data_IF_139216920268
#
_entry.id   IF_139216920268
#
_cell.length_a   1.000
_cell.length_b   1.000
_cell.length_c   1.000
_cell.angle_alpha   90.00
_cell.angle_beta   90.00
_cell.angle_gamma   90.00
#
_symmetry.space_group_name_H-M   'P 1'
#
loop_
_entity.id
_entity.type
_entity.pdbx_description
1 polymer ?
#
# COMPACT_ATOMS: atom_id res chain seq x y z
N UNK A 1 -1.81 35.76 8.95
CA UNK A 1 -1.39 34.11 8.46
C UNK A 1 -0.63 33.70 9.71
N UNK A 2 -1.99 32.93 10.37
CA UNK A 2 -1.72 31.27 11.08
C UNK A 2 -0.54 30.50 10.34
N UNK A 3 0.15 29.80 11.04
CA UNK A 3 1.03 28.87 10.74
C UNK A 3 0.23 28.16 10.96
N UNK A 4 0.10 26.71 10.09
CA UNK A 4 -0.94 25.87 10.26
C UNK A 4 -0.19 24.71 11.39
N UNK A 5 -0.58 24.55 12.37
CA UNK A 5 -0.46 23.76 13.16
C UNK A 5 0.00 22.48 12.08
N UNK A 6 1.51 22.17 13.22
CA UNK A 6 2.38 21.22 12.21
C UNK A 6 2.01 19.75 13.31
N UNK A 7 1.12 19.08 11.94
CA UNK A 7 0.77 17.72 12.04
C UNK A 7 2.10 17.14 11.78
N UNK A 8 2.10 16.19 13.21
CA UNK A 8 3.21 15.35 13.27
C UNK A 8 2.93 14.33 12.81
N UNK A 9 3.69 14.21 11.46
CA UNK A 9 3.43 12.94 10.58
C UNK A 9 3.99 11.89 11.69
N UNK A 10 2.97 10.50 11.69
CA UNK A 10 3.65 9.28 12.42
C UNK A 10 4.79 8.68 11.75
N UNK A 11 5.79 8.07 12.40
CA UNK A 11 7.14 7.91 12.13
C UNK A 11 7.23 6.56 11.50
N UNK A 12 8.01 5.93 11.20
CA UNK A 12 8.10 4.05 10.75
C UNK A 12 8.20 3.71 11.96
N UNK A 13 8.93 4.12 13.32
CA UNK A 13 8.63 3.49 14.82
C UNK A 13 7.48 3.43 15.33
N UNK A 14 6.63 4.28 14.71
CA UNK A 14 5.11 4.00 15.24
C UNK A 14 4.87 2.69 14.67
N UNK A 15 4.99 1.83 13.49
CA UNK A 15 4.29 1.05 13.34
C UNK A 15 5.37 -0.14 13.10
N UNK A 16 6.61 -0.32 13.41
CA UNK A 16 7.44 -1.24 12.85
C UNK A 16 8.82 -1.21 14.42
N UNK A 17 8.97 -2.61 14.86
CA UNK A 17 10.11 -2.63 15.61
C UNK A 17 10.85 -3.16 14.60
N UNK A 18 12.51 -2.54 14.95
CA UNK A 18 13.65 -2.89 14.18
C UNK A 18 14.64 -3.32 15.21
N UNK A 19 14.65 -5.02 14.75
CA UNK A 19 15.70 -5.95 15.50
C UNK A 19 16.89 -5.72 15.09
N UNK A 20 17.89 -5.29 15.00
CA UNK A 20 19.12 -5.51 14.27
C UNK A 20 19.93 -6.78 14.48
N UNK A 21 20.24 -7.02 16.30
CA UNK A 21 20.59 -8.06 16.50
C UNK A 21 20.05 -9.26 16.29
N UNK A 22 18.34 -9.74 15.89
CA UNK A 22 17.40 -10.65 15.28
C UNK A 22 17.80 -10.40 13.80
N UNK A 23 17.95 -9.57 13.13
CA UNK A 23 18.46 -9.05 11.90
C UNK A 23 16.37 -8.89 11.32
N UNK A 24 15.44 -8.61 12.17
CA UNK A 24 14.46 -8.65 11.79
C UNK A 24 13.19 -7.66 11.61
N UNK A 25 12.55 -7.50 10.84
CA UNK A 25 11.60 -5.95 10.92
C UNK A 25 10.25 -6.94 11.65
N UNK A 26 9.71 -6.37 12.68
CA UNK A 26 8.44 -6.64 12.95
C UNK A 26 7.29 -5.53 13.09
N UNK A 27 6.21 -5.68 12.38
CA UNK A 27 5.16 -4.93 12.83
C UNK A 27 4.76 -4.92 14.18
N UNK A 28 4.57 -3.54 14.77
CA UNK A 28 3.92 -3.35 15.84
C UNK A 28 2.16 -3.24 16.07
N UNK A 29 2.10 -4.20 17.18
CA UNK A 29 0.62 -4.07 17.56
C UNK A 29 0.19 -5.57 17.11
N UNK A 30 0.51 -6.05 15.20
CA UNK A 30 0.25 -7.48 14.65
C UNK A 30 0.83 -8.17 14.79
N UNK A 31 0.58 -9.58 14.46
CA UNK A 31 1.67 -10.73 14.18
C UNK A 31 2.50 -10.52 12.80
N UNK A 32 3.30 -10.44 12.68
CA UNK A 32 3.77 -10.64 11.48
C UNK A 32 5.72 -9.89 11.51
N UNK A 33 6.25 -10.28 10.40
CA UNK A 33 7.69 -9.91 9.58
C UNK A 33 7.30 -8.71 8.48
N UNK A 34 7.50 -7.97 8.61
CA UNK A 34 8.03 -7.20 7.49
C UNK A 34 9.50 -6.97 7.00
N UNK A 35 9.86 -7.09 5.62
CA UNK A 35 10.92 -6.75 4.67
C UNK A 35 11.35 -5.53 4.18
N UNK A 36 12.44 -4.67 4.04
CA UNK A 36 12.81 -3.83 3.20
C UNK A 36 12.97 -4.55 1.48
N UNK A 37 12.32 -3.38 1.00
CA UNK A 37 13.18 -4.07 -0.74
C UNK A 37 13.43 -3.09 -1.49
N UNK A 38 14.39 -2.70 -1.79
CA UNK A 38 14.62 -1.42 -2.88
C UNK A 38 14.00 -1.32 -4.13
N UNK A 39 13.62 0.06 -4.20
CA UNK A 39 12.60 0.22 -5.45
C UNK A 39 13.50 -0.46 -6.57
N UNK A 40 14.68 -0.45 -7.00
CA UNK A 40 15.28 -0.77 -8.18
C UNK A 40 15.04 -1.98 -8.18
N UNK A 41 15.06 -3.31 -6.92
CA UNK A 41 14.87 -4.25 -6.98
C UNK A 41 13.89 -4.65 -7.55
N UNK A 42 12.42 -4.04 -7.09
CA UNK A 42 11.24 -4.06 -7.28
C UNK A 42 11.23 -4.06 -8.49
N UNK A 43 11.56 -2.73 -9.41
CA UNK A 43 11.83 -2.39 -10.65
C UNK A 43 12.03 -3.97 -11.52
N UNK A 44 13.01 -4.41 -11.24
CA UNK A 44 13.53 -5.64 -11.40
C UNK A 44 13.31 -6.85 -12.06
N UNK A 45 11.92 -7.37 -10.58
CA UNK A 45 11.31 -7.85 -10.86
C UNK A 45 10.53 -7.58 -11.31
N UNK A 46 9.72 -6.54 -11.26
CA UNK A 46 8.22 -6.30 -12.23
C UNK A 46 8.56 -6.55 -13.66
N UNK A 47 9.93 -5.73 -14.50
CA UNK A 47 10.23 -6.06 -16.00
C UNK A 47 10.69 -7.68 -15.76
N UNK A 48 11.14 -8.23 -15.28
CA UNK A 48 11.32 -9.59 -15.42
C UNK A 48 9.60 -10.52 -15.16
N UNK A 49 8.77 -10.11 -14.72
CA UNK A 49 7.29 -10.96 -14.47
C UNK A 49 6.85 -10.38 -15.68
N UNK A 50 6.98 -8.92 -16.36
CA UNK A 50 6.42 -8.77 -17.61
C UNK A 50 7.02 -9.36 -18.88
N UNK A 51 8.44 -9.23 -18.67
CA UNK A 51 8.96 -10.36 -19.76
C UNK A 51 8.76 -11.65 -20.54
N UNK A 52 8.45 -12.87 -19.01
CA UNK A 52 8.34 -13.85 -18.55
C UNK A 52 7.32 -14.16 -19.12
N UNK A 53 5.80 -13.56 -18.33
CA UNK A 53 4.58 -13.88 -18.77
C UNK A 53 3.77 -12.84 -19.54
N UNK A 54 3.93 -11.97 -20.27
CA UNK A 54 3.48 -11.14 -21.34
C UNK A 54 2.39 -10.37 -21.13
N UNK A 55 1.44 -10.61 -21.52
CA UNK A 55 0.26 -9.99 -21.31
C UNK A 55 -0.51 -10.66 -19.92
N UNK A 56 -0.19 -11.49 -19.69
CA UNK A 56 -0.38 -12.12 -18.37
C UNK A 56 0.22 -11.47 -17.42
N UNK A 57 0.95 -10.71 -17.04
CA UNK A 57 1.86 -10.16 -16.27
C UNK A 57 1.10 -8.63 -15.19
N UNK A 58 0.13 -8.78 -15.78
CA UNK A 58 -0.53 -7.34 -15.60
C UNK A 58 -1.75 -8.36 -14.58
N UNK A 59 -2.26 -8.86 -15.21
CA UNK A 59 -3.84 -9.87 -14.18
C UNK A 59 -2.60 -10.44 -13.16
N UNK A 60 -1.45 -10.87 -13.42
CA UNK A 60 -0.55 -11.54 -12.07
C UNK A 60 0.13 -10.34 -11.07
N UNK A 61 0.23 -9.23 -11.30
CA UNK A 61 0.78 -8.20 -10.58
C UNK A 61 0.01 -7.60 -9.87
N UNK A 62 -1.62 -7.18 -10.59
CA UNK A 62 -2.74 -7.26 -9.90
C UNK A 62 -3.13 -7.95 -8.68
N UNK A 63 -3.58 -9.16 -9.64
CA UNK A 63 -3.54 -9.74 -8.34
C UNK A 63 -2.79 -10.41 -7.28
N UNK A 64 -1.74 -10.06 -7.26
CA UNK A 64 -0.51 -10.30 -6.06
C UNK A 64 -0.75 -9.31 -5.51
N UNK A 65 -1.05 -7.78 -5.80
CA UNK A 65 -1.76 -6.56 -5.19
C UNK A 65 -2.59 -7.04 -4.16
N UNK A 66 -4.05 -7.67 -5.26
CA UNK A 66 -4.75 -7.68 -4.38
C UNK A 66 -4.70 -8.43 -2.90
N UNK A 67 -4.40 -9.66 -3.00
CA UNK A 67 -3.77 -10.74 -2.34
C UNK A 67 -3.11 -9.68 -0.72
N UNK A 68 -2.07 -8.93 -1.49
CA UNK A 68 -1.31 -7.99 -0.34
C UNK A 68 -1.98 -7.12 0.76
N UNK A 69 -3.35 -6.67 0.11
CA UNK A 69 -4.23 -5.30 0.34
C UNK A 69 -5.14 -6.36 1.20
N UNK A 70 -5.88 -7.76 0.87
CA UNK A 70 -6.60 -8.49 1.73
C UNK A 70 -5.88 -8.31 3.46
N UNK A 71 -4.41 -9.31 2.99
CA UNK A 71 -3.78 -9.50 4.11
C UNK A 71 -3.03 -8.44 5.18
N UNK A 72 -3.18 -6.84 4.35
CA UNK A 72 -2.76 -5.36 4.74
C UNK A 72 -3.83 -5.56 6.35
N UNK A 73 -4.86 -5.18 5.40
CA UNK A 73 -6.36 -5.47 6.45
C UNK A 73 -6.67 -6.22 7.51
N UNK A 74 -6.25 -7.64 7.15
CA UNK A 74 -6.25 -8.94 8.44
C UNK A 74 -5.30 -8.60 9.47
N UNK A 75 -3.90 -7.73 8.88
CA UNK A 75 -3.03 -7.53 9.54
C UNK A 75 -3.59 -6.39 11.07
N UNK A 76 -4.59 -5.41 10.42
CA UNK A 76 -4.79 -4.64 10.68
C UNK A 76 -6.08 -4.73 11.99
N UNK A 77 -6.73 -5.70 11.57
CA UNK A 77 -7.67 -6.24 12.80
C UNK A 77 -8.26 -5.56 13.75
N UNK A 78 -7.08 -5.60 14.61
CA UNK A 78 -7.49 -4.93 15.60
C UNK A 78 -7.22 -3.78 16.11
N UNK A 79 -7.28 -3.07 15.39
CA UNK A 79 -7.41 -1.87 15.35
C UNK A 79 -9.20 -1.71 15.02
N UNK A 80 -9.88 -1.12 16.26
CA UNK A 80 -10.78 -0.66 16.21
C UNK A 80 -11.84 0.13 15.89
N UNK A 81 -12.33 0.27 14.49
CA UNK A 81 -13.35 1.58 14.18
C UNK A 81 -13.87 1.22 13.47
N UNK A 82 -14.53 2.30 12.15
CA UNK A 82 -15.48 2.60 11.21
C UNK A 82 -13.99 2.22 10.05
N UNK A 83 -15.15 1.64 9.23
CA UNK A 83 -14.20 1.64 7.63
C UNK A 83 -13.42 2.46 7.16
N UNK A 84 -13.85 3.69 7.22
CA UNK A 84 -13.41 5.08 6.77
C UNK A 84 -11.67 5.48 7.57
N UNK A 85 -12.36 5.07 8.94
CA UNK A 85 -11.12 5.55 9.79
C UNK A 85 -10.14 4.83 9.62
N UNK A 86 -10.19 3.05 9.26
CA UNK A 86 -9.41 2.02 8.82
C UNK A 86 -8.33 2.47 7.85
N UNK A 87 -9.10 2.67 6.69
CA UNK A 87 -8.59 2.83 5.68
C UNK A 87 -7.59 4.05 5.33
N UNK A 88 -7.99 5.41 6.48
CA UNK A 88 -6.76 6.28 6.61
C UNK A 88 -5.93 5.98 7.32
N UNK A 89 -5.77 5.03 8.37
CA UNK A 89 -4.22 4.51 8.74
C UNK A 89 -3.68 3.71 8.46
N UNK A 90 -4.12 2.62 7.05
CA UNK A 90 -3.72 1.66 6.04
C UNK A 90 -3.42 2.79 5.39
N UNK A 91 -3.40 3.62 4.89
CA UNK A 91 -2.96 4.41 3.90
C UNK A 91 -1.63 5.59 4.47
N UNK A 92 -2.10 5.55 5.81
CA UNK A 92 -0.69 5.97 6.40
C UNK A 92 0.21 5.35 6.65
N UNK A 93 -0.14 3.67 6.90
CA UNK A 93 1.31 2.98 7.54
C UNK A 93 1.95 2.53 6.06
N UNK A 94 0.85 2.91 4.45
CA UNK A 94 2.03 2.52 3.38
C UNK A 94 2.33 3.69 3.10
N UNK A 95 2.37 5.09 3.53
CA UNK A 95 2.58 6.10 3.07
C UNK A 95 4.02 6.31 4.09
N UNK A 96 4.15 5.63 5.67
CA UNK A 96 5.76 5.55 6.19
C UNK A 96 6.18 4.63 5.69
N UNK A 97 5.69 3.49 5.05
CA UNK A 97 6.71 2.23 4.67
C UNK A 97 6.75 3.19 3.35
N UNK A 98 7.09 4.08 2.79
CA UNK A 98 7.64 4.46 1.86
C UNK A 98 6.80 4.26 0.14
N UNK A 99 5.66 4.09 0.12
CA UNK A 99 4.95 3.28 -0.93
C UNK A 99 4.45 4.68 -1.88
N UNK A 100 4.16 5.82 -1.20
CA UNK A 100 4.15 7.10 -1.98
C UNK A 100 3.17 8.10 -0.57
N UNK A 101 2.33 9.04 -1.46
CA UNK A 101 1.45 9.65 -0.76
C UNK A 101 0.07 8.93 -1.21
N UNK A 102 -0.63 9.10 -0.42
CA UNK A 102 -2.12 8.84 -0.85
C UNK A 102 -3.09 9.33 -0.49
N UNK A 103 -3.88 10.34 -1.49
CA UNK A 103 -5.43 10.91 -1.14
C UNK A 103 -6.36 9.97 -1.68
N UNK A 104 -7.75 10.28 -0.46
CA UNK A 104 -9.03 9.13 -1.20
C UNK A 104 -9.81 10.21 -0.83
N UNK A 105 -10.80 10.46 -2.31
CA UNK A 105 -12.05 10.88 -2.40
C UNK A 105 -12.95 10.15 -2.73
N UNK A 106 -14.24 10.67 -2.31
CA UNK A 106 -15.63 9.87 -2.72
C UNK A 106 -16.25 8.82 -1.39
N UNK A 107 -17.06 8.81 -1.51
CA UNK A 107 -18.06 7.84 -0.40
C UNK A 107 -16.71 6.88 0.40
N UNK A 108 -15.80 7.52 1.16
CA UNK A 108 -15.18 6.86 2.26
C UNK A 108 -16.14 5.93 3.83
N UNK A 109 -17.19 6.50 3.38
CA UNK A 109 -17.93 5.87 4.89
C UNK A 109 -19.11 4.28 4.62
N UNK A 110 -19.31 4.51 3.06
CA UNK A 110 -19.44 3.00 2.06
C UNK A 110 -18.65 2.41 1.33
N UNK A 111 -17.88 2.76 0.89
CA UNK A 111 -16.69 2.40 0.17
C UNK A 111 -17.60 2.65 -1.54
N UNK A 112 -18.47 2.92 -1.79
CA UNK A 112 -19.03 2.72 -2.96
C UNK A 112 -18.63 3.11 -4.15
N UNK A 113 -17.92 4.19 -3.99
CA UNK A 113 -16.83 4.77 -5.12
C UNK A 113 -15.92 5.71 -4.52
N UNK A 114 -15.01 5.16 -4.66
CA UNK A 114 -13.52 6.18 -4.15
C UNK A 114 -12.87 6.06 -5.12
N UNK A 115 -12.26 7.62 -5.22
CA UNK A 115 -11.03 7.57 -6.25
C UNK A 115 -9.58 7.62 -4.89
N UNK A 116 -8.81 6.94 -5.45
CA UNK A 116 -7.83 6.96 -5.01
C UNK A 116 -6.27 7.53 -5.83
N UNK A 117 -5.52 8.35 -5.12
CA UNK A 117 -4.49 9.32 -5.75
C UNK A 117 -3.48 8.97 -5.26
N UNK A 118 -2.29 8.26 -5.44
CA UNK A 118 -0.87 8.09 -5.30
C UNK A 118 0.13 8.79 -6.15
N UNK A 119 0.70 9.39 -5.30
CA UNK A 119 1.63 10.21 -5.77
C UNK A 119 3.09 9.91 -5.33
N UNK A 120 4.26 9.79 -6.07
CA UNK A 120 5.41 9.29 -5.72
C UNK A 120 5.37 7.82 -5.84
N UNK A 121 4.68 6.90 -6.30
CA UNK A 121 4.45 5.77 -6.12
C UNK A 121 5.88 4.79 -6.86
N UNK A 122 5.96 4.37 -5.51
CA UNK A 122 7.32 3.60 -5.34
C UNK A 122 7.34 1.87 -6.52
N UNK A 123 5.51 1.73 -6.95
CA UNK A 123 5.36 0.36 -7.77
C UNK A 123 5.97 0.76 -9.16
N UNK A 124 5.86 2.25 -9.93
CA UNK A 124 5.64 2.54 -10.91
C UNK A 124 7.46 3.06 -10.84
N UNK A 125 7.95 2.65 -10.23
CA UNK A 125 9.71 3.41 -10.17
C UNK A 125 10.20 3.18 -11.28
N UNK A 126 11.12 3.55 -12.04
CA UNK A 126 11.79 3.50 -13.39
C UNK A 126 11.12 3.16 -14.79
N UNK A 127 10.03 3.51 -14.28
CA UNK A 127 9.08 3.12 -16.05
C UNK A 127 9.26 4.91 -16.05
N UNK A 128 9.25 4.88 -17.79
CA UNK A 128 9.53 6.07 -18.40
C UNK A 128 7.82 6.71 -18.80
N UNK A 129 7.81 7.41 -19.13
CA UNK A 129 5.95 8.35 -19.67
C UNK A 129 5.66 7.15 -20.12
N UNK A 130 5.04 6.30 -20.43
CA UNK A 130 4.22 4.94 -20.83
C UNK A 130 2.85 5.52 -21.59
N UNK A 131 2.37 5.44 -22.74
CA UNK A 131 1.15 5.46 -22.63
C UNK A 131 0.07 4.77 -21.88
N UNK A 132 0.28 4.07 -21.69
CA UNK A 132 -0.81 2.78 -20.78
C UNK A 132 -0.32 2.57 -18.94
N UNK A 133 -1.38 2.22 -18.25
CA UNK A 133 -1.08 2.57 -17.17
C UNK A 133 -0.06 1.59 -16.26
N UNK A 134 0.78 1.91 -15.18
CA UNK A 134 1.60 0.72 -15.21
C UNK A 134 1.62 0.37 -13.32
N UNK A 135 0.98 1.45 -12.65
CA UNK A 135 0.53 0.55 -11.05
C UNK A 135 -0.02 0.09 -11.38
N UNK A 136 0.10 -1.14 -11.56
CA UNK A 136 -0.74 -2.94 -11.83
C UNK A 136 -1.13 -3.41 -10.43
N UNK A 137 -0.07 -3.89 -9.68
CA UNK A 137 -0.14 -4.23 -8.41
C UNK A 137 -0.42 -3.43 -7.55
N UNK A 138 -0.33 -1.77 -7.27
CA UNK A 138 -1.04 -0.37 -6.11
C UNK A 138 -2.59 -0.46 -6.47
N UNK A 139 -2.76 -1.06 -7.81
CA UNK A 139 -4.19 -1.22 -8.29
C UNK A 139 -5.10 -2.46 -7.73
N UNK A 140 -4.12 -3.13 -7.68
CA UNK A 140 -4.70 -4.90 -6.62
C UNK A 140 -4.70 -4.47 -5.56
N UNK A 141 -4.11 -3.78 -4.47
CA UNK A 141 -3.45 -3.63 -3.55
C UNK A 141 -4.47 -2.81 -2.61
N UNK A 142 -4.94 -1.54 -3.51
CA UNK A 142 -6.05 -0.34 -3.47
C UNK A 142 -7.13 -1.82 -3.54
N UNK A 143 -7.82 -2.13 -4.47
CA UNK A 143 -8.92 -2.97 -4.51
C UNK A 143 -9.47 -4.39 -3.51
N UNK A 144 -7.78 -4.61 -3.35
CA UNK A 144 -8.07 -6.30 -2.28
C UNK A 144 -8.34 -5.64 -1.09
N UNK A 145 -7.86 -3.91 -0.74
CA UNK A 145 -8.03 -3.98 0.82
C UNK A 145 -9.66 -3.05 1.12
N UNK A 146 -9.64 -2.22 -0.35
CA UNK A 146 -11.35 -1.70 -0.03
C UNK A 146 -12.27 -2.63 0.07
N UNK A 147 -12.29 -3.51 -0.94
CA UNK A 147 -13.24 -4.80 -1.50
C UNK A 147 -13.20 -5.59 0.54
N UNK A 148 -11.77 -5.43 1.18
CA UNK A 148 -12.25 -6.57 2.24
C UNK A 148 -12.69 -5.55 3.26
N UNK A 149 -12.46 -4.06 3.45
CA UNK A 149 -12.65 -3.24 4.73
C UNK A 149 -13.94 -2.78 4.72
N UNK A 150 -14.94 -2.98 3.35
CA UNK A 150 -16.79 -2.56 3.45
C UNK A 150 -17.23 -3.66 3.50
N UNK A 151 -16.36 -5.19 2.69
CA UNK A 151 -17.43 -6.79 2.54
C UNK A 151 -17.37 -6.04 1.43
N UNK A 152 -17.09 -6.30 0.13
CA UNK A 152 -17.65 -5.67 -0.73
C UNK A 152 -16.36 -6.72 -1.99
N UNK A 153 -16.77 -7.59 -2.84
CA UNK A 153 -15.74 -7.78 -4.12
C UNK A 153 -15.60 -6.60 -5.09
#
# INVERSE_FOLDING_TARGET
MQEPDSVQLPKIEDFYDLSYESGEIHLRGVKGRAFMLPTKAWATLRTSLSRLFKENAVQFMSHAGYAVGISYVEQAQKLEGKPKKLLRILLSIAKTSGWGHFSVEGDTDNGTQLTVIAKNCSFCHNESSTESPVCHFLVGFVNGMVDYLYGKP
#
